data_IF_194176705628
#
_entry.id   IF_194176705628
#
_cell.length_a   1.000
_cell.length_b   1.000
_cell.length_c   1.000
_cell.angle_alpha   90.00
_cell.angle_beta   90.00
_cell.angle_gamma   90.00
#
_symmetry.space_group_name_H-M   'P 1'
#
loop_
_entity.id
_entity.type
_entity.pdbx_description
1 polymer ?
#
# COMPACT_ATOMS: atom_id res chain seq x y z
N UNK A 1 16.13 -27.66 19.22
CA UNK A 1 15.59 -26.98 18.14
C UNK A 1 16.63 -27.38 16.65
N UNK A 2 15.75 -27.72 16.02
CA UNK A 2 16.35 -28.16 14.87
C UNK A 2 17.34 -27.06 13.57
N UNK A 3 18.57 -27.37 12.92
CA UNK A 3 18.96 -26.16 11.99
C UNK A 3 17.62 -25.66 11.03
N UNK A 4 16.81 -26.16 10.86
CA UNK A 4 15.42 -26.11 9.47
C UNK A 4 14.48 -25.08 11.09
N UNK A 5 14.14 -25.51 11.92
CA UNK A 5 13.07 -24.64 12.67
C UNK A 5 14.13 -23.15 12.97
N UNK A 6 15.62 -23.31 13.19
CA UNK A 6 16.09 -21.74 13.49
C UNK A 6 15.79 -20.87 12.18
N UNK A 7 16.09 -21.78 11.20
CA UNK A 7 15.82 -21.54 9.72
C UNK A 7 14.54 -20.29 9.86
N UNK A 8 13.44 -21.07 9.85
CA UNK A 8 12.07 -20.50 10.22
C UNK A 8 11.90 -19.50 10.97
N UNK A 9 12.56 -19.80 12.49
CA UNK A 9 12.64 -18.55 12.84
C UNK A 9 13.22 -17.49 12.48
N UNK A 10 13.92 -17.64 12.32
CA UNK A 10 15.24 -16.12 12.12
C UNK A 10 14.27 -15.43 10.84
N UNK A 11 13.62 -16.13 9.86
CA UNK A 11 13.02 -15.35 8.77
C UNK A 11 11.55 -14.45 9.54
N UNK A 12 11.14 -15.53 9.96
CA UNK A 12 9.71 -14.70 11.06
C UNK A 12 10.76 -13.37 11.79
N UNK A 13 12.12 -13.66 12.71
CA UNK A 13 12.39 -12.21 13.52
C UNK A 13 13.39 -11.61 12.16
N UNK A 14 14.06 -11.57 11.57
CA UNK A 14 14.30 -10.69 10.53
C UNK A 14 12.98 -9.98 9.94
N UNK A 15 12.13 -10.69 8.92
CA UNK A 15 10.69 -9.82 8.75
C UNK A 15 10.02 -8.71 9.94
N UNK A 16 10.24 -9.62 10.69
CA UNK A 16 9.18 -8.83 12.07
C UNK A 16 10.09 -7.34 12.62
N UNK A 17 11.12 -7.55 12.40
CA UNK A 17 12.07 -6.31 12.94
C UNK A 17 12.36 -5.55 11.49
N UNK A 18 12.21 -5.83 10.33
CA UNK A 18 12.21 -4.98 9.42
C UNK A 18 11.04 -4.74 9.02
N UNK A 19 9.78 -4.85 9.21
CA UNK A 19 8.95 -3.80 9.45
C UNK A 19 8.62 -3.24 10.29
N UNK A 20 9.08 -3.74 11.14
CA UNK A 20 9.00 -2.28 12.81
C UNK A 20 9.99 -1.58 12.57
N UNK A 21 11.13 -1.64 12.02
CA UNK A 21 12.37 -0.45 11.53
C UNK A 21 11.42 0.31 9.93
N UNK A 22 10.82 -0.59 8.90
CA UNK A 22 10.24 0.43 8.00
C UNK A 22 9.01 0.90 7.85
N UNK A 23 8.25 0.33 8.38
CA UNK A 23 6.23 0.30 8.45
C UNK A 23 5.91 0.81 9.90
N UNK A 24 6.19 0.38 11.34
CA UNK A 24 6.00 0.71 12.08
C UNK A 24 6.90 2.00 12.80
N UNK A 25 8.50 2.45 12.37
CA UNK A 25 8.59 3.38 12.86
C UNK A 25 9.02 2.77 14.26
N UNK A 26 8.85 2.07 14.92
CA UNK A 26 9.29 1.93 15.74
C UNK A 26 9.96 0.39 16.21
N UNK A 27 11.70 0.84 16.01
CA UNK A 27 12.07 -0.88 16.13
C UNK A 27 12.53 -0.67 17.77
N UNK A 28 12.63 -2.28 17.73
CA UNK A 28 13.37 -2.56 19.47
C UNK A 28 14.49 -3.57 19.27
N UNK A 29 15.61 -3.24 18.32
CA UNK A 29 16.78 -3.73 18.31
C UNK A 29 17.71 -2.55 17.75
N UNK A 30 18.84 -2.82 17.87
CA UNK A 30 19.30 -1.99 17.23
C UNK A 30 19.92 -2.46 15.90
N UNK A 31 20.56 -1.75 14.51
CA UNK A 31 21.54 -1.98 13.43
C UNK A 31 21.97 -3.47 13.66
N UNK A 32 22.64 -3.53 14.90
CA UNK A 32 24.25 -4.37 14.93
C UNK A 32 23.34 -5.57 14.90
N UNK A 33 22.50 -5.66 16.14
CA UNK A 33 21.37 -6.76 16.12
C UNK A 33 20.85 -7.59 15.17
N UNK A 34 19.91 -6.50 14.15
CA UNK A 34 19.37 -6.69 13.23
C UNK A 34 20.41 -7.38 12.13
N UNK A 35 21.48 -6.78 12.05
CA UNK A 35 22.30 -7.35 11.35
C UNK A 35 23.01 -9.03 11.30
N UNK A 36 23.36 -9.36 12.78
CA UNK A 36 23.42 -10.66 13.20
C UNK A 36 22.45 -11.53 12.61
N UNK A 37 20.85 -11.39 12.67
CA UNK A 37 20.65 -12.64 12.76
C UNK A 37 20.20 -12.01 11.17
N UNK A 38 20.60 -11.43 10.09
CA UNK A 38 20.57 -11.65 8.92
C UNK A 38 22.17 -12.52 8.29
N UNK A 39 22.89 -12.33 9.13
CA UNK A 39 24.11 -12.81 9.06
C UNK A 39 24.10 -14.41 8.86
N UNK A 40 23.49 -14.54 10.35
CA UNK A 40 23.20 -15.80 10.30
C UNK A 40 21.89 -16.67 9.76
N UNK A 41 21.18 -15.77 9.15
CA UNK A 41 19.97 -16.32 7.98
C UNK A 41 20.62 -16.66 6.90
N UNK A 42 21.64 -15.87 6.15
CA UNK A 42 22.13 -16.31 4.85
C UNK A 42 23.10 -17.42 5.15
N UNK A 43 24.32 -17.40 6.31
CA UNK A 43 24.76 -18.13 6.28
C UNK A 43 24.09 -19.87 6.25
N UNK A 44 23.05 -20.17 7.06
CA UNK A 44 21.89 -21.36 6.52
C UNK A 44 21.42 -21.17 5.40
N UNK A 45 21.50 -20.03 5.00
CA UNK A 45 20.64 -20.35 3.29
C UNK A 45 21.90 -20.74 2.17
N UNK A 46 23.51 -20.54 2.92
CA UNK A 46 24.57 -20.95 1.81
C UNK A 46 24.89 -22.50 2.19
N UNK A 47 24.59 -22.80 3.26
CA UNK A 47 24.32 -24.27 3.61
C UNK A 47 23.87 -24.98 3.38
N UNK A 48 22.26 -24.36 2.94
CA UNK A 48 20.92 -25.25 2.82
C UNK A 48 19.70 -24.30 0.97
N UNK A 49 20.82 -24.39 0.44
CA UNK A 49 20.01 -23.46 -0.79
C UNK A 49 18.56 -24.27 -0.86
N UNK A 50 18.95 -25.08 -0.94
CA UNK A 50 17.27 -26.12 -1.35
C UNK A 50 16.09 -25.27 -0.77
N UNK A 51 16.40 -24.85 1.13
CA UNK A 51 15.30 -24.18 1.65
C UNK A 51 15.21 -22.91 1.21
N UNK A 52 15.62 -22.53 0.75
CA UNK A 52 15.93 -20.85 -0.14
C UNK A 52 14.12 -20.71 -0.63
N UNK A 53 13.40 -19.86 0.04
CA UNK A 53 11.96 -19.68 0.12
C UNK A 53 11.84 -18.16 -0.54
N UNK A 54 11.48 -17.93 -1.79
CA UNK A 54 10.68 -16.66 -2.39
C UNK A 54 10.59 -15.10 -1.23
N UNK A 55 10.03 -15.88 -0.29
CA UNK A 55 9.48 -14.31 1.02
C UNK A 55 10.60 -14.53 1.93
N UNK A 56 11.81 -15.34 1.48
CA UNK A 56 13.23 -15.09 2.68
C UNK A 56 13.32 -13.30 2.46
N UNK A 57 13.84 -12.55 3.58
CA UNK A 57 13.80 -11.29 3.42
C UNK A 57 15.31 -11.19 2.63
N UNK A 58 16.47 -11.92 2.59
CA UNK A 58 17.56 -12.58 1.72
C UNK A 58 17.43 -12.01 0.46
N UNK A 59 16.01 -12.18 -0.24
CA UNK A 59 15.71 -12.24 -1.40
C UNK A 59 14.90 -11.13 -2.01
N UNK A 60 15.36 -10.45 -1.34
CA UNK A 60 14.51 -8.65 -1.80
C UNK A 60 15.28 -8.09 -2.99
N UNK A 61 16.76 -7.94 -3.06
CA UNK A 61 17.90 -7.80 -3.98
C UNK A 61 18.16 -8.77 -4.20
N UNK A 62 18.82 -8.74 -5.61
CA UNK A 62 19.93 -9.97 -6.51
C UNK A 62 19.36 -10.25 -7.59
N UNK A 63 18.09 -10.29 -7.91
CA UNK A 63 17.13 -10.70 -9.25
C UNK A 63 18.31 -9.69 -10.64
N UNK A 64 18.64 -9.98 -11.50
CA UNK A 64 19.31 -9.77 -12.61
C UNK A 64 18.43 -8.73 -13.52
N UNK A 65 18.41 -7.99 -14.03
CA UNK A 65 18.04 -6.76 -14.69
C UNK A 65 17.67 -7.70 -15.79
N UNK A 66 16.13 -7.16 -16.41
CA UNK A 66 15.21 -7.23 -17.15
C UNK A 66 15.03 -7.07 -18.40
N UNK A 67 15.24 -7.89 -19.95
CA UNK A 67 14.98 -7.01 -21.07
C UNK A 67 13.98 -6.28 -21.10
N UNK A 68 12.66 -6.78 -20.47
CA UNK A 68 11.83 -5.68 -20.81
C UNK A 68 10.43 -5.85 -19.52
N UNK A 69 9.64 -5.55 -19.47
CA UNK A 69 8.30 -5.38 -18.57
C UNK A 69 7.12 -6.58 -19.59
N UNK A 70 6.85 -7.32 -19.07
CA UNK A 70 5.71 -8.49 -19.52
C UNK A 70 4.42 -7.58 -18.95
N UNK A 71 3.33 -7.62 -19.62
CA UNK A 71 2.11 -7.72 -19.94
C UNK A 71 1.11 -8.40 -18.30
N UNK A 72 0.71 -7.84 -17.68
CA UNK A 72 0.09 -8.90 -16.84
C UNK A 72 -1.56 -8.09 -16.23
N UNK A 73 -2.05 -9.03 -16.96
CA UNK A 73 -3.79 -8.61 -16.65
C UNK A 73 -3.98 -8.73 -15.10
N UNK A 74 -5.22 -7.43 -14.84
CA UNK A 74 -5.59 -7.45 -13.46
C UNK A 74 -6.71 -8.87 -13.35
N UNK A 75 -6.50 -9.05 -12.51
CA UNK A 75 -7.48 -10.03 -11.78
C UNK A 75 -8.97 -9.00 -11.85
N UNK A 76 -9.73 -8.02 -11.77
CA UNK A 76 -10.46 -7.08 -11.72
C UNK A 76 -10.06 -5.42 -12.03
N UNK A 77 -10.91 -4.70 -12.80
CA UNK A 77 -10.55 -3.58 -13.29
C UNK A 77 -9.86 -2.41 -11.96
N UNK A 78 -8.84 -1.67 -12.44
CA UNK A 78 -8.17 -0.98 -11.39
C UNK A 78 -8.70 0.61 -12.31
N UNK A 79 -9.67 0.92 -11.59
CA UNK A 79 -10.68 2.04 -11.91
C UNK A 79 -9.93 3.68 -11.40
N UNK A 80 -10.42 4.75 -12.07
CA UNK A 80 -9.82 5.83 -12.00
C UNK A 80 -10.62 6.57 -10.99
N UNK A 81 -10.80 7.74 -10.33
CA UNK A 81 -11.78 8.15 -10.01
C UNK A 81 -12.04 9.72 -10.55
N UNK A 82 -13.34 9.67 -10.70
CA UNK A 82 -13.80 11.14 -10.76
C UNK A 82 -13.32 12.52 -9.96
N UNK A 83 -13.57 13.50 -10.18
CA UNK A 83 -12.51 14.60 -9.44
C UNK A 83 -14.21 15.22 -9.21
N UNK A 84 -13.92 16.13 -7.83
CA UNK A 84 -14.28 16.88 -7.40
C UNK A 84 -13.15 18.22 -6.79
N UNK A 85 -13.85 19.65 -7.62
CA UNK A 85 -12.67 20.57 -7.53
C UNK A 85 -13.89 21.79 -6.60
N UNK A 86 -14.30 21.05 -5.56
CA UNK A 86 -14.65 22.32 -4.28
C UNK A 86 -16.20 21.21 -3.78
N UNK A 87 -16.44 21.66 -2.52
CA UNK A 87 -17.82 21.18 -1.75
C UNK A 87 -18.69 20.95 -2.55
N UNK A 88 -19.17 21.79 -3.97
CA UNK A 88 -20.11 22.03 -4.59
C UNK A 88 -20.49 20.70 -5.35
N UNK A 89 -19.61 20.77 -5.36
CA UNK A 89 -19.27 19.09 -6.85
C UNK A 89 -19.12 18.26 -6.20
N UNK A 90 -18.41 18.15 -4.82
CA UNK A 90 -18.87 16.74 -3.81
C UNK A 90 -20.29 16.38 -3.67
N UNK A 91 -20.78 17.21 -3.02
CA UNK A 91 -22.27 17.24 -2.65
C UNK A 91 -22.79 16.74 -3.82
N UNK A 92 -23.05 17.61 -5.12
CA UNK A 92 -23.31 17.17 -6.23
C UNK A 92 -23.12 15.75 -6.94
N UNK A 93 -22.26 15.05 -6.59
CA UNK A 93 -21.60 13.33 -6.69
C UNK A 93 -22.41 12.97 -6.04
N UNK A 94 -22.65 13.00 -4.03
CA UNK A 94 -23.65 12.49 -3.13
C UNK A 94 -24.82 12.85 -3.63
N UNK A 95 -25.72 13.86 -4.20
CA UNK A 95 -26.95 13.92 -4.58
C UNK A 95 -27.18 12.86 -6.20
N UNK A 96 -26.11 12.47 -6.78
CA UNK A 96 -26.67 11.48 -7.88
C UNK A 96 -26.35 10.39 -7.33
N UNK A 97 -25.52 10.31 -6.44
CA UNK A 97 -25.76 8.61 -5.57
C UNK A 97 -26.68 8.27 -4.75
N UNK A 98 -26.85 8.81 -4.35
CA UNK A 98 -28.73 9.03 -3.63
C UNK A 98 -29.54 9.00 -4.20
N UNK A 99 -29.76 9.01 -5.52
CA UNK A 99 -30.78 9.13 -6.35
C UNK A 99 -30.47 7.62 -6.74
N UNK A 100 -29.52 6.68 -6.76
CA UNK A 100 -29.57 5.11 -7.32
C UNK A 100 -29.99 4.31 -6.31
N UNK A 101 -29.87 4.44 -4.81
CA UNK A 101 -30.09 4.03 -3.89
C UNK A 101 -29.84 4.41 -2.85
N UNK A 102 -31.16 4.11 -1.97
CA UNK A 102 -31.90 5.09 -0.83
C UNK A 102 -31.06 4.05 0.24
N UNK A 103 -30.12 3.45 0.43
CA UNK A 103 -28.48 3.29 1.70
C UNK A 103 -27.91 4.13 1.61
N UNK A 104 -27.32 4.68 0.68
CA UNK A 104 -26.17 6.36 0.46
C UNK A 104 -26.92 7.12 1.30
N UNK A 105 -28.17 6.95 1.62
CA UNK A 105 -28.73 8.68 2.93
C UNK A 105 -27.97 8.17 3.90
N UNK A 106 -27.57 6.87 4.02
CA UNK A 106 -27.71 6.83 5.62
C UNK A 106 -26.10 6.29 5.47
N UNK A 107 -25.12 5.88 4.38
CA UNK A 107 -24.23 5.85 4.55
C UNK A 107 -23.23 6.60 5.50
N UNK A 108 -21.83 5.75 6.05
CA UNK A 108 -20.59 6.27 6.33
C UNK A 108 -19.77 6.41 5.32
N UNK A 109 -18.77 7.65 5.12
CA UNK A 109 -17.66 7.80 4.63
C UNK A 109 -16.14 7.92 5.01
N UNK A 110 -15.51 7.03 4.21
CA UNK A 110 -14.00 7.22 4.94
C UNK A 110 -13.65 8.23 4.11
N UNK A 111 -12.23 9.43 4.46
CA UNK A 111 -11.44 10.08 3.85
C UNK A 111 -10.14 9.57 4.06
N UNK A 112 -9.39 9.83 2.81
CA UNK A 112 -8.49 8.78 2.90
C UNK A 112 -7.25 10.03 1.84
N UNK A 113 -6.11 10.58 2.15
CA UNK A 113 -4.85 11.20 1.51
C UNK A 113 -5.43 10.70 -0.34
N UNK A 114 -5.34 11.39 -1.23
CA UNK A 114 -5.10 11.26 -2.55
C UNK A 114 -3.81 11.22 -2.97
N UNK A 115 -2.60 10.21 -2.63
CA UNK A 115 -1.26 9.64 -2.73
C UNK A 115 -0.78 10.51 -4.02
N UNK A 116 0.25 11.19 -3.90
CA UNK A 116 0.84 11.31 -5.62
C UNK A 116 1.94 10.69 -6.01
N UNK A 117 1.64 9.46 -6.73
CA UNK A 117 2.46 8.40 -6.82
C UNK A 117 2.21 7.87 -8.21
N UNK A 118 2.61 6.29 -8.08
CA UNK A 118 2.63 5.33 -9.14
C UNK A 118 2.05 4.14 -7.96
N UNK A 119 0.20 3.99 -8.77
CA UNK A 119 -0.37 3.00 -8.48
C UNK A 119 0.33 1.59 -8.55
N UNK A 120 0.19 0.59 -7.98
CA UNK A 120 1.08 -0.95 -7.43
C UNK A 120 -0.73 -1.54 -7.43
N UNK A 121 -0.33 -3.04 -7.89
CA UNK A 121 -1.28 -3.85 -7.48
C UNK A 121 -0.32 -5.01 -7.21
N UNK A 122 -0.30 -5.06 -5.84
CA UNK A 122 0.44 -6.56 -5.51
C UNK A 122 -0.74 -7.89 -5.43
N UNK A 123 -0.04 -9.30 -5.59
CA UNK A 123 -0.60 -10.64 -5.38
C UNK A 123 0.13 -11.37 -4.42
N UNK A 124 -0.57 -11.94 -3.86
CA UNK A 124 -0.35 -12.53 -2.35
C UNK A 124 -0.74 -13.99 -2.80
N UNK A 125 0.00 -14.93 -2.74
CA UNK A 125 -0.50 -16.47 -2.74
C UNK A 125 -0.62 -17.23 -1.59
N UNK A 126 -1.32 -17.28 -1.07
CA UNK A 126 -0.78 -18.20 0.36
C UNK A 126 0.07 -17.69 1.46
N UNK A 127 -0.52 -16.17 1.38
CA UNK A 127 0.10 -15.18 2.25
C UNK A 127 1.82 -14.70 1.44
N UNK A 128 2.18 -15.56 0.51
CA UNK A 128 3.54 -15.04 -0.25
C UNK A 128 3.18 -14.06 -1.02
N UNK A 129 3.97 -12.66 -1.20
CA UNK A 129 3.65 -12.24 -2.35
C UNK A 129 4.49 -12.51 -3.71
N UNK A 130 4.30 -13.11 -4.86
CA UNK A 130 4.04 -13.63 -5.97
C UNK A 130 4.41 -12.73 -7.18
N UNK A 131 3.64 -11.66 -7.51
CA UNK A 131 3.62 -10.51 -8.16
C UNK A 131 2.94 -9.54 -8.11
N UNK A 132 3.91 -8.30 -8.61
CA UNK A 132 3.42 -6.97 -8.33
C UNK A 132 3.61 -6.40 -10.12
N UNK A 133 2.58 -5.98 -10.29
CA UNK A 133 2.16 -4.95 -11.57
C UNK A 133 2.00 -3.25 -11.40
N UNK A 134 2.43 -2.60 -12.45
CA UNK A 134 1.87 -1.24 -12.70
C UNK A 134 0.61 -1.26 -12.76
N UNK A 135 -0.47 -0.48 -12.46
CA UNK A 135 -1.99 -0.05 -12.92
C UNK A 135 -2.30 -0.23 -14.60
N UNK A 136 -1.23 0.91 -15.18
CA UNK A 136 -1.00 0.63 -16.84
C UNK A 136 -2.26 1.03 -17.40
N UNK A 137 -3.33 0.76 -18.52
CA UNK A 137 -4.89 1.29 -18.74
C UNK A 137 -5.82 0.85 -17.79
N UNK A 138 -5.66 0.24 -17.06
CA UNK A 138 -6.41 -0.28 -15.57
C UNK A 138 -6.88 -1.82 -15.74
N UNK A 139 -6.85 -2.35 -16.90
CA UNK A 139 -7.20 -3.50 -17.24
C UNK A 139 -5.60 -4.83 -17.41
N UNK A 140 -4.96 -3.98 -17.98
CA UNK A 140 -3.28 -4.28 -18.17
C UNK A 140 -2.13 -3.54 -17.55
N UNK A 141 -1.41 -4.08 -16.84
CA UNK A 141 -0.42 -3.75 -16.26
C UNK A 141 1.12 -3.59 -16.50
N UNK A 142 2.17 -3.57 -16.23
CA UNK A 142 3.51 -3.99 -16.84
C UNK A 142 3.55 -4.71 -15.02
N UNK A 143 4.03 -6.30 -15.63
CA UNK A 143 5.20 -6.68 -14.70
C UNK A 143 6.80 -5.83 -13.63
N UNK A 144 6.42 -5.44 -12.45
CA UNK A 144 7.24 -4.75 -11.50
C UNK A 144 7.84 -5.25 -10.47
N UNK A 145 7.88 -7.10 -10.43
CA UNK A 145 7.91 -7.63 -9.38
C UNK A 145 8.58 -7.86 -8.43
N UNK A 146 10.13 -7.84 -9.54
CA UNK A 146 11.56 -7.54 -9.33
C UNK A 146 12.10 -5.99 -8.35
N UNK A 147 11.51 -5.48 -8.95
CA UNK A 147 11.43 -3.85 -8.35
C UNK A 147 10.96 -3.63 -6.76
N UNK A 148 9.60 -4.17 -7.02
CA UNK A 148 8.45 -4.07 -5.94
C UNK A 148 9.41 -5.15 -4.57
N UNK A 149 9.63 -5.57 -4.83
CA UNK A 149 10.19 -6.75 -3.94
C UNK A 149 11.69 -6.04 -3.39
N UNK A 150 12.31 -4.75 -3.69
CA UNK A 150 13.48 -3.61 -3.55
C UNK A 150 12.38 -2.92 -2.61
N UNK A 151 11.31 -2.58 -2.58
CA UNK A 151 10.37 -1.63 -1.38
C UNK A 151 9.82 -2.13 -0.37
N UNK A 152 10.84 -1.74 0.69
CA UNK A 152 11.16 -2.17 1.97
C UNK A 152 9.95 -2.19 2.48
N UNK A 153 8.77 -1.28 2.70
CA UNK A 153 7.60 -1.23 3.38
C UNK A 153 6.70 -2.54 2.56
N UNK A 154 6.99 -3.40 1.46
CA UNK A 154 6.02 -4.28 1.15
C UNK A 154 6.17 -5.67 1.93
N UNK A 155 5.71 -6.35 2.45
CA UNK A 155 6.29 -7.16 3.24
C UNK A 155 5.65 -8.80 2.20
N UNK A 156 7.06 -9.94 2.02
CA UNK A 156 7.36 -10.73 1.30
C UNK A 156 6.35 -12.06 1.73
N UNK A 157 5.80 -11.65 2.94
CA UNK A 157 4.90 -12.56 3.72
C UNK A 157 4.21 -11.50 4.68
N UNK A 158 2.49 -12.14 4.14
CA UNK A 158 1.41 -11.63 5.09
C UNK A 158 1.02 -13.00 5.89
N UNK A 159 0.59 -12.82 7.00
CA UNK A 159 0.70 -12.03 8.01
C UNK A 159 2.49 -11.54 8.54
N UNK A 160 2.88 -10.04 8.64
CA UNK A 160 3.74 -10.26 9.71
C UNK A 160 3.55 -10.06 11.07
N UNK A 161 4.18 -11.56 11.59
CA UNK A 161 3.98 -11.92 12.90
C UNK A 161 4.97 -10.95 13.95
N UNK A 162 3.16 -10.90 14.81
CA UNK A 162 3.66 -9.28 15.96
C UNK A 162 3.90 -10.46 17.51
N UNK A 163 4.99 -10.39 18.11
CA UNK A 163 5.09 -11.39 19.27
C UNK A 163 3.93 -10.39 20.69
N UNK A 164 3.16 -9.72 20.16
CA UNK A 164 1.93 -9.21 21.25
C UNK A 164 0.90 -9.69 20.63
N UNK A 165 0.80 -11.27 21.84
CA UNK A 165 -0.55 -12.03 21.77
C UNK A 165 -0.87 -11.75 23.05
N UNK A 166 -0.52 -10.54 23.59
CA UNK A 166 -1.14 -10.60 25.01
C UNK A 166 -1.36 -9.42 25.55
N UNK A 167 -1.36 -7.83 24.95
CA UNK A 167 -1.69 -7.02 25.57
C UNK A 167 -3.20 -6.38 24.40
N UNK A 168 -4.20 -6.08 24.99
CA UNK A 168 -5.38 -5.32 24.32
C UNK A 168 -5.25 -4.22 24.03
N UNK A 169 -5.44 -3.67 22.75
CA UNK A 169 -5.33 -2.14 22.17
C UNK A 169 -6.30 -1.88 23.17
N UNK A 170 -6.45 -0.88 23.72
CA UNK A 170 -7.61 -0.26 24.31
C UNK A 170 -7.43 1.20 23.20
N UNK A 171 -8.04 0.89 22.20
CA UNK A 171 -8.78 1.92 21.30
C UNK A 171 -10.04 1.46 20.99
N UNK A 172 -10.90 2.76 21.85
CA UNK A 172 -12.20 2.39 21.97
C UNK A 172 -12.54 2.94 20.23
N UNK A 173 -14.07 1.81 20.08
CA UNK A 173 -14.95 1.96 18.82
C UNK A 173 -14.72 0.87 17.99
N UNK A 174 -13.78 -0.03 17.80
CA UNK A 174 -13.79 -0.50 16.56
C UNK A 174 -14.74 -1.36 16.30
N UNK A 175 -15.45 -1.39 15.22
CA UNK A 175 -17.13 -2.68 15.42
C UNK A 175 -16.12 -4.24 15.37
N UNK A 176 -16.71 -5.32 16.05
CA UNK A 176 -16.10 -6.56 16.35
C UNK A 176 -16.72 -7.40 15.02
N UNK A 177 -16.18 -7.41 14.07
CA UNK A 177 -15.88 -8.51 13.21
C UNK A 177 -15.06 -9.20 13.28
N UNK A 178 -13.65 -9.45 13.50
CA UNK A 178 -12.52 -10.07 13.41
C UNK A 178 -12.29 -10.57 15.32
N UNK A 179 -12.04 -11.76 15.48
CA UNK A 179 -11.58 -12.32 16.93
C UNK A 179 -9.96 -11.60 17.15
N UNK A 180 -10.13 -10.65 18.33
CA UNK A 180 -8.72 -10.11 18.61
C UNK A 180 -7.23 -10.89 18.72
N UNK A 181 -7.54 -12.18 18.31
CA UNK A 181 -6.38 -13.00 18.43
C UNK A 181 -5.38 -12.71 16.96
N UNK A 182 -4.35 -12.43 17.53
CA UNK A 182 -3.00 -11.93 16.25
C UNK A 182 -3.29 -13.11 14.79
N UNK A 183 -3.15 -12.56 13.62
CA UNK A 183 -2.98 -13.45 12.75
C UNK A 183 -1.89 -14.28 12.68
N UNK A 184 -1.61 -15.25 12.36
CA UNK A 184 -0.04 -16.15 12.02
C UNK A 184 -0.07 -16.59 10.67
N UNK A 185 0.91 -16.64 10.00
CA UNK A 185 1.71 -17.36 8.74
C UNK A 185 0.82 -18.41 7.71
N UNK A 186 0.16 -19.37 9.39
CA UNK A 186 -0.59 -20.92 8.89
C UNK A 186 -2.22 -20.40 9.08
N UNK A 187 -2.73 -19.18 9.43
CA UNK A 187 -3.94 -18.65 9.97
C UNK A 187 -4.86 -18.94 9.00
N UNK A 188 -6.42 -20.35 8.95
CA UNK A 188 -7.27 -20.52 8.40
C UNK A 188 -8.19 -18.78 7.75
N UNK A 189 -7.96 -18.06 8.84
CA UNK A 189 -8.29 -16.97 8.36
C UNK A 189 -8.11 -15.91 7.15
N UNK A 190 -7.32 -16.03 6.67
CA UNK A 190 -6.02 -15.67 5.10
C UNK A 190 -6.87 -15.79 3.76
N UNK A 191 -6.81 -15.40 2.90
CA UNK A 191 -7.53 -15.81 1.39
C UNK A 191 -6.01 -16.64 0.99
N UNK A 192 -6.26 -17.26 0.45
CA UNK A 192 -5.22 -17.98 -0.69
C UNK A 192 -4.68 -16.85 -1.48
N UNK A 193 -5.54 -16.37 -2.40
CA UNK A 193 -5.10 -15.48 -2.86
C UNK A 193 -6.04 -13.78 -2.60
N UNK A 194 -4.82 -12.94 -2.62
CA UNK A 194 -4.94 -11.55 -2.26
C UNK A 194 -4.65 -10.88 -2.89
N UNK A 195 -5.13 -9.94 -3.59
CA UNK A 195 -4.39 -8.55 -4.99
C UNK A 195 -4.79 -7.62 -4.13
N UNK A 196 -4.19 -6.35 -3.62
CA UNK A 196 -4.00 -5.49 -2.78
C UNK A 196 -3.30 -4.24 -3.49
N UNK A 197 -4.36 -3.51 -3.73
CA UNK A 197 -4.06 -1.63 -4.42
C UNK A 197 -3.09 -0.89 -3.18
N UNK A 198 -2.22 -0.32 -3.74
CA UNK A 198 -1.79 1.12 -2.94
C UNK A 198 -0.98 2.09 -3.78
N UNK A 199 -0.29 2.77 -3.13
CA UNK A 199 0.81 3.81 -4.42
C UNK A 199 2.05 3.26 -3.57
N UNK A 200 2.96 3.49 -4.44
CA UNK A 200 4.48 3.94 -4.35
C UNK A 200 4.38 5.14 -4.40
N UNK A 201 5.33 5.80 -3.24
CA UNK A 201 6.12 6.95 -3.75
C UNK A 201 7.22 7.26 -2.92
N UNK A 202 7.57 8.46 -2.98
CA UNK A 202 8.82 9.24 -1.92
C UNK A 202 8.56 10.09 -1.06
N UNK A 203 8.68 9.88 0.13
CA UNK A 203 8.54 10.83 0.89
C UNK A 203 9.06 12.19 0.70
N UNK A 204 8.35 13.25 0.79
CA UNK A 204 9.34 14.48 0.72
C UNK A 204 10.74 14.99 1.46
N UNK A 205 10.75 14.30 2.55
CA UNK A 205 11.94 14.54 3.14
C UNK A 205 13.28 13.45 1.97
N UNK A 206 13.03 12.29 2.24
CA UNK A 206 13.76 11.23 1.31
C UNK A 206 13.40 11.85 -0.31
N UNK A 207 12.91 12.47 -0.97
CA UNK A 207 13.56 13.23 -2.26
C UNK A 207 14.18 14.40 -1.77
N UNK A 208 14.33 15.09 -1.19
CA UNK A 208 15.38 16.51 -0.79
C UNK A 208 16.55 15.86 -0.65
N UNK A 209 16.69 14.63 0.38
CA UNK A 209 18.21 14.04 0.46
C UNK A 209 18.72 13.27 -0.31
N UNK A 210 17.59 12.86 -1.68
CA UNK A 210 17.72 12.10 -2.64
C UNK A 210 18.74 13.32 -3.17
N UNK A 211 18.17 13.99 -3.75
CA UNK A 211 18.55 15.81 -4.41
C UNK A 211 19.50 16.18 -4.27
N UNK A 212 20.08 16.38 -2.82
CA UNK A 212 21.01 16.99 -2.35
C UNK A 212 22.19 16.07 -2.73
N UNK A 213 21.84 14.33 -2.23
CA UNK A 213 23.08 13.80 -3.12
C UNK A 213 23.96 13.79 -4.18
N UNK A 214 22.79 13.43 -4.97
CA UNK A 214 22.83 14.14 -6.57
C UNK A 214 23.77 15.34 -6.70
N UNK A 215 23.10 16.18 -6.03
CA UNK A 215 23.93 17.44 -6.14
C UNK A 215 25.20 17.73 -5.72
N UNK A 216 25.48 17.41 -4.59
CA UNK A 216 26.88 16.64 -3.97
C UNK A 216 27.94 15.91 -5.26
N UNK A 217 27.07 15.10 -5.69
CA UNK A 217 28.01 14.13 -6.82
C UNK A 217 28.25 14.95 -8.13
N UNK A 218 27.28 16.41 -8.02
CA UNK A 218 27.41 16.96 -9.61
C UNK A 218 26.32 16.28 -10.78
N UNK A 219 25.69 15.50 -9.76
CA UNK A 219 24.49 14.32 -10.91
C UNK A 219 23.27 15.45 -10.89
N UNK A 220 22.49 14.64 -12.08
CA UNK A 220 21.14 15.34 -12.74
C UNK A 220 20.01 15.28 -11.58
N UNK A 221 19.55 16.66 -11.05
CA UNK A 221 18.55 16.42 -10.13
C UNK A 221 16.80 16.00 -10.41
N UNK A 222 16.22 15.38 -10.05
CA UNK A 222 14.72 14.99 -10.38
C UNK A 222 13.78 16.50 -9.97
N UNK A 223 12.76 16.26 -10.65
CA UNK A 223 12.00 17.69 -10.57
C UNK A 223 10.69 17.44 -9.63
N UNK A 224 10.38 16.46 -10.01
CA UNK A 224 9.19 16.05 -8.54
C UNK A 224 8.83 14.37 -8.22
N UNK A 225 8.59 14.27 -6.54
CA UNK A 225 8.77 13.10 -6.20
C UNK A 225 7.95 11.83 -7.60
N UNK A 226 6.63 12.30 -7.84
CA UNK A 226 5.96 10.97 -8.19
C UNK A 226 6.63 11.05 -9.71
N UNK A 227 7.08 11.50 -10.30
CA UNK A 227 7.97 10.70 -11.84
C UNK A 227 9.06 10.18 -11.70
N UNK A 228 9.79 11.16 -10.43
CA UNK A 228 11.27 9.68 -9.78
C UNK A 228 10.47 8.76 -9.31
N UNK A 229 9.67 8.47 -8.48
CA UNK A 229 8.52 7.32 -8.31
C UNK A 229 8.29 6.50 -8.80
N UNK A 230 8.14 6.61 -10.29
CA UNK A 230 7.23 5.97 -11.32
C UNK A 230 8.18 5.44 -12.01
N UNK A 231 9.65 6.33 -12.72
CA UNK A 231 10.79 6.35 -13.27
C UNK A 231 11.62 4.82 -12.64
N UNK A 232 11.54 5.48 -11.12
CA UNK A 232 12.69 3.96 -9.84
C UNK A 232 11.77 2.79 -10.26
N UNK A 233 11.00 2.67 -9.93
CA UNK A 233 9.62 1.61 -10.23
C UNK A 233 9.57 0.90 -11.71
N UNK A 234 10.16 1.61 -12.57
CA UNK A 234 10.16 1.57 -14.06
C UNK A 234 11.67 1.23 -14.69
N UNK A 235 12.80 0.69 -13.97
CA UNK A 235 13.98 0.26 -14.33
C UNK A 235 14.23 -1.12 -14.44
N UNK A 236 14.57 -1.94 -15.24
CA UNK A 236 15.38 -2.81 -16.18
C UNK A 236 16.07 -3.42 -14.74
N UNK A 237 16.94 -2.81 -14.16
CA UNK A 237 18.22 -3.20 -13.28
C UNK A 237 17.32 -2.58 -11.94
N UNK A 238 17.14 -3.89 -11.33
CA UNK A 238 16.28 -3.67 -9.55
C UNK A 238 17.10 -3.15 -8.64
N UNK A 239 18.53 -3.41 -8.86
CA UNK A 239 19.57 -2.89 -8.33
C UNK A 239 19.32 -1.40 -8.13
N UNK A 240 19.17 -0.64 -8.88
CA UNK A 240 18.64 1.11 -9.51
C UNK A 240 17.56 1.58 -8.57
N UNK A 241 16.43 0.69 -9.01
CA UNK A 241 15.30 0.41 -7.88
C UNK A 241 15.35 0.77 -6.17
N UNK A 242 16.13 -0.62 -5.60
CA UNK A 242 16.61 -0.29 -4.34
C UNK A 242 17.66 0.54 -3.58
N UNK A 243 18.06 1.81 -4.53
CA UNK A 243 19.06 2.72 -4.16
C UNK A 243 17.95 4.02 -4.03
N UNK A 244 16.81 4.22 -4.37
CA UNK A 244 15.75 4.75 -4.37
C UNK A 244 15.16 4.52 -2.70
N UNK A 245 14.49 5.70 -2.08
CA UNK A 245 13.52 5.78 -1.30
C UNK A 245 12.24 5.90 -1.21
N UNK A 246 11.91 4.46 -2.02
CA UNK A 246 10.74 4.08 -2.51
C UNK A 246 9.81 3.35 -1.21
N UNK A 247 8.49 4.13 -0.96
CA UNK A 247 7.59 3.41 0.19
C UNK A 247 6.23 2.81 -0.45
N UNK A 248 5.28 2.18 0.07
CA UNK A 248 4.27 2.27 -0.18
C UNK A 248 3.34 2.57 0.96
N UNK A 249 1.98 2.45 0.29
CA UNK A 249 0.63 3.30 0.96
C UNK A 249 -0.42 2.02 0.69
N UNK A 250 -0.89 1.66 1.25
CA UNK A 250 -2.04 0.79 0.58
C UNK A 250 -3.17 0.73 0.89
N UNK A 251 -4.69 0.86 -0.18
CA UNK A 251 -5.86 1.61 0.17
C UNK A 251 -7.14 0.83 0.06
N UNK A 252 -7.20 -0.81 -0.50
CA UNK A 252 -7.92 -0.95 -1.56
C UNK A 252 -7.09 -2.77 -1.17
N UNK A 253 -8.38 -3.68 -1.27
CA UNK A 253 -8.16 -5.06 -1.85
C UNK A 253 -9.36 -4.92 -3.03
N UNK A 254 -8.64 -5.81 -4.34
CA UNK A 254 -8.96 -5.42 -5.49
C UNK A 254 -9.55 -7.05 -5.94
N UNK A 255 -8.85 -8.07 -5.32
CA UNK A 255 -9.60 -8.98 -5.64
C UNK A 255 -9.21 -10.43 -4.68
N UNK A 256 -10.05 -11.22 -4.52
CA UNK A 256 -9.66 -12.26 -3.19
C UNK A 256 -10.21 -13.56 -3.83
N UNK A 257 -9.85 -14.82 -3.32
CA UNK A 257 -10.11 -16.17 -3.31
C UNK A 257 -10.29 -16.63 -1.96
N UNK A 258 -11.22 -17.40 -1.43
CA UNK A 258 -11.40 -18.11 -0.16
C UNK A 258 -10.57 -19.03 -0.05
N UNK A 259 -9.95 -19.86 1.08
CA UNK A 259 -9.30 -20.67 0.65
C UNK A 259 -10.36 -22.23 1.59
N UNK A 260 -9.84 -23.03 2.03
CA UNK A 260 -10.28 -24.30 2.77
C UNK A 260 -8.49 -24.92 3.18
N UNK A 261 -8.31 -24.44 4.31
CA UNK A 261 -7.49 -24.81 5.54
C UNK A 261 -7.71 -26.43 6.31
N UNK A 262 -7.19 -27.76 5.70
CA UNK A 262 -7.73 -29.02 6.75
C UNK A 262 -6.51 -28.46 8.25
N UNK A 263 -7.01 -28.06 8.66
CA UNK A 263 -6.53 -27.85 10.46
C UNK A 263 -7.46 -29.64 11.28
N UNK A 264 -6.17 -30.04 10.93
CA UNK A 264 -6.93 -31.96 11.33
C UNK A 264 -8.56 -31.89 10.89
N UNK A 265 -9.14 -32.61 11.72
CA UNK A 265 -10.38 -33.42 11.45
C UNK A 265 -11.61 -32.32 11.34
N UNK A 266 -11.47 -30.63 11.27
CA UNK A 266 -12.16 -30.01 11.62
C UNK A 266 -11.93 -28.81 10.06
N UNK A 267 -12.40 -28.41 9.16
CA UNK A 267 -12.34 -27.60 8.11
C UNK A 267 -13.13 -26.41 8.64
N UNK A 268 -12.10 -25.71 8.83
CA UNK A 268 -12.51 -23.92 9.03
C UNK A 268 -12.53 -23.30 7.51
N UNK A 269 -13.12 -22.76 7.06
CA UNK A 269 -13.67 -21.99 5.94
C UNK A 269 -13.74 -20.73 6.47
N UNK A 270 -12.68 -19.75 5.69
CA UNK A 270 -12.01 -18.79 5.44
C UNK A 270 -13.78 -17.95 4.62
N UNK A 271 -14.36 -17.02 5.74
CA UNK A 271 -15.72 -16.92 5.09
C UNK A 271 -15.82 -14.93 4.47
N UNK A 272 -14.62 -14.53 4.17
CA UNK A 272 -14.37 -13.07 3.34
C UNK A 272 -13.21 -12.51 4.26
N UNK A 273 -13.34 -10.84 3.32
CA UNK A 273 -12.27 -9.90 3.32
C UNK A 273 -13.37 -8.95 4.46
N UNK A 274 -13.11 -7.92 5.41
CA UNK A 274 -14.16 -6.97 5.76
C UNK A 274 -14.59 -6.36 4.66
N UNK A 275 -15.84 -6.08 5.19
CA UNK A 275 -16.96 -4.82 4.54
C UNK A 275 -17.06 -3.57 4.55
N UNK A 276 -16.48 -3.07 5.41
CA UNK A 276 -16.15 -1.76 5.46
C UNK A 276 -14.61 -1.12 5.08
N UNK A 277 -15.18 -0.21 4.66
CA UNK A 277 -13.50 0.60 4.26
C UNK A 277 -12.72 0.53 5.25
N UNK A 278 -13.48 1.28 6.30
CA UNK A 278 -12.31 1.56 7.50
C UNK A 278 -11.84 -0.07 8.21
N UNK A 279 -12.81 -0.91 7.96
CA UNK A 279 -12.61 -2.13 8.62
C UNK A 279 -11.48 -2.48 7.52
N UNK A 280 -11.29 -2.73 6.42
CA UNK A 280 -10.60 -3.00 4.93
C UNK A 280 -8.80 -2.47 5.29
N UNK A 281 -9.01 -1.18 5.86
CA UNK A 281 -7.61 -0.46 6.23
C UNK A 281 -7.12 -0.97 7.58
N UNK A 282 -7.85 -1.01 8.40
CA UNK A 282 -7.06 -1.34 9.82
C UNK A 282 -6.89 -3.11 9.67
N UNK A 283 -7.52 -4.14 8.39
CA UNK A 283 -7.06 -5.15 8.47
C UNK A 283 -6.01 -4.95 7.68
N UNK A 284 -5.74 -4.31 6.95
CA UNK A 284 -4.53 -4.56 5.71
C UNK A 284 -3.44 -4.11 6.71
N UNK A 285 -3.38 -3.08 7.37
CA UNK A 285 -2.49 -2.78 8.83
C UNK A 285 -1.83 -4.04 9.79
N UNK A 286 -3.43 -4.81 10.38
CA UNK A 286 -3.00 -6.43 10.64
C UNK A 286 -2.79 -6.82 10.00
N UNK A 287 -2.39 -7.03 8.35
CA UNK A 287 -1.56 -8.08 7.68
C UNK A 287 -0.06 -7.61 7.69
N UNK A 288 0.56 -6.75 7.99
CA UNK A 288 1.84 -6.31 8.32
C UNK A 288 1.90 -4.97 7.24
N UNK A 289 0.99 -4.15 5.87
CA UNK A 289 0.85 -3.63 5.27
C UNK A 289 1.32 -2.08 5.96
N UNK A 290 1.90 -1.10 4.93
CA UNK A 290 1.73 0.31 5.70
C UNK A 290 0.13 0.90 5.46
N UNK A 291 -0.57 1.50 6.04
CA UNK A 291 -2.17 2.53 5.73
C UNK A 291 -1.55 3.86 6.23
N UNK A 292 -2.32 4.78 5.63
CA UNK A 292 -2.36 5.62 6.35
C UNK A 292 -2.93 6.44 7.50
N UNK A 293 -1.84 6.66 8.18
CA UNK A 293 -2.69 7.32 9.21
C UNK A 293 -3.54 8.71 9.60
N UNK A 294 -3.52 9.27 8.33
CA UNK A 294 -4.54 10.75 8.23
C UNK A 294 -5.57 10.20 7.80
N UNK A 295 -6.65 8.74 7.22
CA UNK A 295 -7.30 8.21 7.22
C UNK A 295 -8.49 8.48 8.28
N UNK A 296 -9.99 9.13 8.07
CA UNK A 296 -10.78 8.90 8.90
C UNK A 296 -11.87 8.76 8.22
N UNK A 297 -12.93 8.17 9.40
CA UNK A 297 -14.62 7.68 9.45
C UNK A 297 -15.23 8.83 9.55
N UNK A 298 -16.50 9.00 8.55
CA UNK A 298 -17.68 10.01 9.28
C UNK A 298 -19.26 9.09 9.31
N UNK A 299 -19.70 9.45 10.04
CA UNK A 299 -21.44 9.29 9.71
C UNK A 299 -22.11 9.64 8.65
N UNK A 300 -21.80 10.88 8.61
CA UNK A 300 -22.58 11.49 7.26
C UNK A 300 -21.41 12.31 6.37
N UNK A 301 -22.17 12.51 5.17
CA UNK A 301 -20.99 13.19 4.06
C UNK A 301 -20.82 14.95 3.95
N UNK A 302 -21.61 15.34 4.55
CA UNK A 302 -21.03 16.98 5.04
C UNK A 302 -19.80 16.70 6.14
N UNK A 303 -19.95 16.45 7.21
CA UNK A 303 -19.13 16.17 7.73
C UNK A 303 -17.45 15.65 7.38
N UNK A 304 -17.56 14.73 6.07
CA UNK A 304 -16.39 14.39 5.69
C UNK A 304 -15.73 15.47 4.37
N UNK A 305 -16.78 16.06 3.98
CA UNK A 305 -16.60 17.08 3.22
C UNK A 305 -16.21 18.79 3.82
N UNK A 306 -16.22 18.67 5.06
CA UNK A 306 -15.77 19.66 6.01
C UNK A 306 -14.16 19.44 6.16
N UNK A 307 -14.37 18.30 7.03
CA UNK A 307 -12.98 18.08 7.26
C UNK A 307 -12.06 17.38 6.04
N UNK A 308 -12.42 16.99 4.95
CA UNK A 308 -11.76 17.25 3.40
C UNK A 308 -11.18 18.78 3.32
N UNK A 309 -11.97 19.66 3.34
CA UNK A 309 -11.85 21.08 3.00
C UNK A 309 -10.52 21.76 4.02
N UNK A 310 -10.55 21.60 5.33
CA UNK A 310 -9.91 21.61 6.32
C UNK A 310 -8.11 21.47 5.48
N UNK A 311 -8.07 20.14 4.65
CA UNK A 311 -6.44 19.64 4.56
C UNK A 311 -5.97 20.60 3.11
N UNK A 312 -6.46 21.05 2.37
CA UNK A 312 -6.21 22.43 1.07
C UNK A 312 -5.56 22.93 1.84
N UNK A 313 -5.06 24.11 3.54
CA UNK A 313 -4.59 24.75 4.25
C UNK A 313 -3.43 24.36 5.24
N UNK A 314 -3.61 22.67 4.62
CA UNK A 314 -2.59 21.92 6.10
C UNK A 314 -1.69 20.49 5.26
N UNK A 315 -2.27 20.52 3.59
CA UNK A 315 -1.58 19.13 2.95
C UNK A 315 -0.08 19.28 3.05
N UNK A 316 1.22 20.49 3.38
CA UNK A 316 1.99 20.21 3.52
C UNK A 316 2.60 19.49 5.46
N UNK A 317 1.20 19.23 5.90
CA UNK A 317 1.40 18.56 7.49
C UNK A 317 1.79 16.86 6.49
N UNK A 318 1.39 16.38 5.46
CA UNK A 318 1.79 15.19 4.74
C UNK A 318 2.92 15.18 4.80
N UNK A 319 4.03 13.82 4.77
CA UNK A 319 5.36 13.88 4.94
C UNK A 319 5.41 12.90 3.51
N UNK A 320 4.27 13.42 2.64
CA UNK A 320 4.27 13.06 0.92
C UNK A 320 3.71 13.77 0.42
N UNK A 321 3.63 13.82 -0.77
CA UNK A 321 2.87 14.77 -2.32
C UNK A 321 1.39 14.31 -2.18
N UNK A 322 0.39 15.01 -2.03
CA UNK A 322 -0.84 14.68 -2.01
C UNK A 322 -1.36 16.02 -2.62
N UNK A 323 -2.47 15.18 -3.87
CA UNK A 323 -3.27 16.46 -4.80
C UNK A 323 -4.70 16.63 -3.97
N UNK A 324 -4.82 16.07 -3.14
CA UNK A 324 -6.35 16.15 -2.69
C UNK A 324 -6.90 14.64 -1.53
N UNK A 325 -7.91 14.92 -1.35
CA UNK A 325 -8.05 13.90 -0.44
C UNK A 325 -9.46 12.86 -1.38
N UNK A 326 -9.79 11.65 -0.96
CA UNK A 326 -10.63 10.69 -1.78
C UNK A 326 -11.70 10.17 -0.18
N UNK A 327 -12.51 10.85 -1.08
CA UNK A 327 -14.10 10.34 -0.27
C UNK A 327 -14.62 9.03 -0.78
N UNK A 328 -14.52 7.77 -0.28
CA UNK A 328 -15.62 6.43 -0.29
C UNK A 328 -16.47 6.25 0.76
N UNK A 329 -17.42 5.66 -0.01
CA UNK A 329 -18.11 5.34 0.57
C UNK A 329 -17.82 3.96 1.45
N UNK A 330 -18.26 3.91 2.93
CA UNK A 330 -17.40 3.03 3.92
C UNK A 330 -18.26 1.76 3.47
N UNK A 331 -19.35 1.16 3.48
CA UNK A 331 -20.05 -0.38 2.92
C UNK A 331 -19.38 -0.47 1.07
N UNK A 332 -18.25 -1.34 1.62
CA UNK A 332 -18.13 -1.50 -0.02
C UNK A 332 -19.16 -2.56 -0.72
N UNK A 333 -19.93 -3.09 -0.32
CA UNK A 333 -20.64 -3.89 -1.24
C UNK A 333 -22.10 -2.50 -1.68
N UNK A 334 -22.30 -1.73 -0.89
CA UNK A 334 -22.81 -0.82 -1.59
C UNK A 334 -22.07 -0.12 -2.39
N UNK A 335 -20.73 0.12 -2.04
CA UNK A 335 -20.37 0.85 -3.38
C UNK A 335 -19.98 0.21 -4.33
N UNK A 336 -19.88 -1.31 -4.83
CA UNK A 336 -19.75 -1.99 -5.70
C UNK A 336 -21.18 -2.09 -6.03
N UNK A 337 -22.35 -2.16 -5.88
CA UNK A 337 -23.85 -2.58 -6.29
C UNK A 337 -23.92 -1.15 -7.23
N UNK A 338 -23.82 0.02 -6.37
CA UNK A 338 -23.56 1.37 -7.02
C UNK A 338 -22.92 1.58 -8.91
N UNK A 339 -22.07 0.88 -8.99
CA UNK A 339 -21.05 0.50 -9.98
C UNK A 339 -20.05 1.74 -10.11
N UNK A 340 -20.33 1.79 -12.00
CA UNK A 340 -19.59 3.06 -12.06
C UNK A 340 -19.76 3.78 -13.47
N UNK A 341 -19.41 4.40 -13.86
CA UNK A 341 -19.52 5.25 -15.17
C UNK A 341 -18.42 5.36 -15.68
N UNK A 342 -18.27 4.85 -16.99
CA UNK A 342 -17.14 4.97 -17.67
C UNK A 342 -15.74 4.29 -17.12
N UNK A 343 -14.36 5.12 -16.11
CA UNK A 343 -14.07 4.12 -15.58
C UNK A 343 -13.57 4.44 -14.26
N UNK A 344 -15.07 5.30 -13.83
CA UNK A 344 -14.65 5.88 -12.31
C UNK A 344 -16.19 5.42 -11.75
N UNK A 345 -15.53 5.22 -10.36
CA UNK A 345 -17.00 4.29 -9.59
C UNK A 345 -17.43 5.08 -8.85
N UNK A 346 -19.03 4.79 -9.08
CA UNK A 346 -19.84 5.75 -7.98
C UNK A 346 -19.76 5.63 -6.80
N UNK A 347 -19.44 5.17 -6.00
CA UNK A 347 -18.71 4.73 -4.32
C UNK A 347 -17.78 5.90 -4.16
N UNK A 348 -16.87 6.42 -4.98
CA UNK A 348 -15.76 7.50 -4.63
C UNK A 348 -15.36 8.30 -5.12
N UNK A 349 -15.11 9.64 -4.74
CA UNK A 349 -14.43 10.88 -5.46
C UNK A 349 -13.46 11.05 -4.74
N UNK A 350 -12.32 11.51 -6.10
CA UNK A 350 -11.38 12.38 -5.60
C UNK A 350 -11.28 13.85 -5.37
N UNK A 351 -11.43 14.36 -4.41
CA UNK A 351 -11.76 15.84 -3.82
C UNK A 351 -9.88 16.94 -4.22
N UNK A 352 -10.28 17.05 -4.92
CA UNK A 352 -8.60 17.81 -5.55
C UNK A 352 -8.41 19.11 -4.79
N UNK A 353 -7.19 19.51 -4.26
CA UNK A 353 -6.81 20.69 -3.73
C UNK A 353 -6.87 21.28 -4.55
N UNK A 354 -6.89 22.81 -4.48
CA UNK A 354 -6.36 24.32 -5.32
C UNK A 354 -5.23 24.19 -5.70
N UNK A 355 -4.88 24.30 -6.88
CA UNK A 355 -3.71 24.15 -7.32
C UNK A 355 -2.95 25.19 -6.74
N UNK A 356 -1.78 25.24 -6.87
CA UNK A 356 -0.69 26.19 -5.79
C UNK A 356 -0.62 27.29 -7.22
N UNK A 357 -1.08 28.17 -7.08
CA UNK A 357 -0.84 29.56 -7.34
C UNK A 357 0.63 30.42 -7.46
N UNK A 358 1.45 29.99 -8.08
CA UNK A 358 3.20 30.72 -7.80
C UNK A 358 2.87 31.98 -8.96
N UNK A 359 3.31 33.06 -8.72
CA UNK A 359 3.48 34.15 -9.88
C UNK A 359 4.74 33.91 -10.00
N UNK A 360 5.72 34.05 -10.79
CA UNK A 360 6.93 34.10 -10.89
C UNK A 360 7.04 34.98 -12.66
N UNK A 361 8.22 35.67 -12.58
CA UNK A 361 8.65 36.48 -13.85
C UNK A 361 9.58 35.74 -14.24
N UNK A 362 9.15 35.80 -15.65
CA UNK A 362 9.86 34.89 -17.15
C UNK A 362 11.23 35.44 -17.09
N UNK A 363 12.60 35.23 -16.76
CA UNK A 363 13.33 36.35 -16.71
C UNK A 363 13.98 36.09 -18.76
N UNK A 364 14.34 34.81 -19.17
CA UNK A 364 14.70 34.71 -20.44
C UNK A 364 14.36 33.14 -20.73
N UNK A 365 14.12 33.52 -22.52
CA UNK A 365 13.98 32.24 -23.04
C UNK A 365 15.23 31.65 -23.74
N UNK A 366 16.13 30.54 -23.43
CA UNK A 366 16.89 29.89 -24.34
C UNK A 366 16.85 28.69 -25.39
N UNK A 367 16.88 28.91 -26.51
CA UNK A 367 16.86 27.75 -27.57
C UNK A 367 18.28 27.35 -27.44
N UNK A 368 18.20 25.91 -27.48
CA UNK A 368 19.45 25.37 -28.16
C UNK A 368 18.73 24.47 -29.48
N UNK A 369 19.61 24.27 -30.07
CA UNK A 369 19.47 24.20 -31.87
C UNK A 369 20.21 22.93 -31.47
#
# INVERSE_FOLDING_TARGET
MTTHERYEQLKQEVNRHFHLYHVEDAPIISDAEYDKLVIELRQIEAEHPDWVTPDSPTQRIGAAPSEKFEKVHHPAPILSLANAFGADEARAWFERIRKLDDRVEKAAFVVEPKIDGLSVVLHYRDGVFVQGATRGDGEIGEDITTNLRTVRAIPLRIPVESRESGVGSKDVGQPMLFDHRPLTTNDSRLPIYLVVRGEVFIPVKAFDELNKRLEENGEKTYLNPRNTAAGSLRQLDPSITASRPLTLLVYQVVYWEAGTHEAGTQVHRYTGIPTSQWELLNWLKLLGFPVTDAARRFEDIEAAIEYTQTWATRRDELPYEADGMVIKIDDLRLAAELGFVGKDPRGAIAFKFPAREVTTQLQEIRVNV
#
